data_IF_174774115223
#
_entry.id   IF_174774115223
#
_cell.length_a   1.000
_cell.length_b   1.000
_cell.length_c   1.000
_cell.angle_alpha   90.00
_cell.angle_beta   90.00
_cell.angle_gamma   90.00
#
_symmetry.space_group_name_H-M   'P 1'
#
loop_
_entity.id
_entity.type
_entity.pdbx_description
1 polymer ?
#
# COMPACT_ATOMS: atom_id res chain seq x y z
N UNK A 1 -13.11 16.32 -5.67
CA UNK A 1 -11.75 16.34 -4.99
C UNK A 1 -11.56 17.48 -6.13
N UNK A 2 -12.32 18.33 -7.05
CA UNK A 2 -12.05 19.39 -8.00
C UNK A 2 -10.37 19.70 -9.01
N UNK A 3 -10.54 18.33 -9.16
CA UNK A 3 -9.03 17.96 -10.21
C UNK A 3 -9.52 17.69 -11.23
N UNK A 4 -10.50 18.14 -12.29
CA UNK A 4 -11.17 17.92 -13.68
C UNK A 4 -10.70 18.44 -14.88
N UNK A 5 -9.72 19.57 -14.43
CA UNK A 5 -8.91 20.01 -15.54
C UNK A 5 -7.24 19.18 -15.27
N UNK A 6 -7.16 18.38 -14.56
CA UNK A 6 -5.88 17.86 -14.54
C UNK A 6 -6.05 15.95 -14.77
N UNK A 7 -6.90 15.57 -15.41
CA UNK A 7 -7.21 14.34 -15.59
C UNK A 7 -6.10 13.68 -16.89
N UNK A 8 -5.21 14.24 -17.51
CA UNK A 8 -4.21 13.99 -18.16
C UNK A 8 -2.87 14.00 -17.77
N UNK A 9 -2.46 14.79 -16.12
CA UNK A 9 -1.30 15.02 -15.88
C UNK A 9 -0.58 13.77 -15.64
N UNK A 10 0.77 13.88 -15.76
CA UNK A 10 1.24 12.89 -14.85
C UNK A 10 1.53 12.93 -13.73
N UNK A 11 1.73 11.94 -12.63
CA UNK A 11 2.28 12.62 -10.77
C UNK A 11 3.22 13.60 -10.81
N UNK A 12 4.40 13.39 -11.55
CA UNK A 12 5.45 14.22 -11.63
C UNK A 12 5.33 16.07 -11.73
N UNK A 13 3.98 16.16 -12.66
CA UNK A 13 3.66 16.97 -13.33
C UNK A 13 2.52 18.05 -12.14
N UNK A 14 2.49 17.54 -11.13
CA UNK A 14 1.10 17.67 -10.03
C UNK A 14 1.65 18.52 -8.80
N UNK A 15 1.15 19.35 -8.20
CA UNK A 15 2.07 20.07 -7.07
C UNK A 15 1.63 18.66 -5.79
N UNK A 16 1.97 18.74 -4.80
CA UNK A 16 1.71 17.77 -3.68
C UNK A 16 0.49 17.98 -2.96
N UNK A 17 -0.15 19.17 -2.83
CA UNK A 17 -1.79 19.04 -3.04
C UNK A 17 -2.86 18.67 -3.59
N UNK A 18 -2.11 18.73 -4.89
CA UNK A 18 -2.95 17.93 -6.17
C UNK A 18 -2.83 16.45 -5.70
N UNK A 19 -1.43 15.76 -5.28
CA UNK A 19 -1.18 14.29 -5.41
C UNK A 19 -1.98 14.00 -4.37
N UNK A 20 -2.21 15.04 -3.23
CA UNK A 20 -2.99 14.29 -2.13
C UNK A 20 -4.60 14.44 -2.22
N UNK A 21 -5.14 14.97 -3.06
CA UNK A 21 -6.32 15.06 -3.83
C UNK A 21 -6.88 13.77 -4.15
N UNK A 22 -5.78 13.40 -5.11
CA UNK A 22 -5.11 12.55 -5.72
C UNK A 22 -5.92 11.05 -5.15
N UNK A 23 -4.59 11.41 -4.03
CA UNK A 23 -4.79 10.11 -3.48
C UNK A 23 -6.28 9.70 -2.29
N UNK A 24 -7.37 10.76 -1.93
CA UNK A 24 -8.39 11.11 -1.61
C UNK A 24 -9.21 10.71 -2.37
N UNK A 25 -9.37 11.05 -3.28
CA UNK A 25 -10.71 10.45 -4.59
C UNK A 25 -9.61 8.97 -4.72
N UNK A 26 -8.59 8.49 -4.88
CA UNK A 26 -8.43 7.36 -4.96
C UNK A 26 -9.27 6.40 -3.47
N UNK A 27 -9.00 6.65 -2.30
CA UNK A 27 -9.68 6.28 -1.17
C UNK A 27 -11.18 6.17 -1.53
N UNK A 28 -11.75 6.62 -1.85
CA UNK A 28 -13.12 7.29 -2.51
C UNK A 28 -13.92 6.59 -3.36
N UNK A 29 -12.98 5.92 -4.19
CA UNK A 29 -13.42 5.02 -5.10
C UNK A 29 -14.47 3.70 -4.75
N UNK A 30 -13.68 3.16 -3.72
CA UNK A 30 -15.13 1.53 -3.22
C UNK A 30 -15.97 2.38 -2.43
N UNK A 31 -16.25 3.38 -1.94
CA UNK A 31 -17.43 4.17 -1.96
C UNK A 31 -17.07 4.00 0.16
N UNK A 32 -16.47 3.54 0.55
CA UNK A 32 -16.04 3.04 2.10
C UNK A 32 -16.66 4.17 2.64
N UNK A 33 -17.34 3.21 3.95
CA UNK A 33 -18.15 4.04 5.51
C UNK A 33 -16.91 5.07 6.09
N UNK A 34 -15.61 4.43 6.29
CA UNK A 34 -14.76 5.12 6.96
C UNK A 34 -13.07 5.13 6.22
N UNK A 35 -12.99 6.70 6.28
CA UNK A 35 -11.91 6.55 6.02
C UNK A 35 -10.73 6.82 6.72
N UNK A 36 -9.44 6.53 6.70
CA UNK A 36 -7.97 6.50 7.53
C UNK A 36 -7.34 7.38 6.73
N UNK A 37 -7.21 8.43 7.43
CA UNK A 37 -5.86 9.58 6.61
C UNK A 37 -4.62 9.79 8.07
N UNK A 38 -3.49 9.45 7.50
CA UNK A 38 -2.40 9.44 8.30
C UNK A 38 -1.38 10.39 7.84
N UNK A 39 -1.35 11.67 8.58
CA UNK A 39 -0.51 12.89 7.65
C UNK A 39 -0.75 13.62 6.95
N UNK A 40 -2.06 13.63 6.42
CA UNK A 40 -2.78 13.90 5.03
C UNK A 40 -2.11 15.43 4.59
N UNK A 41 -1.55 16.18 6.04
CA UNK A 41 -1.18 17.76 5.41
C UNK A 41 0.75 17.71 5.38
N UNK A 42 1.27 16.91 6.19
CA UNK A 42 2.71 16.63 6.49
C UNK A 42 3.35 17.19 5.68
N UNK A 43 3.44 16.72 4.53
CA UNK A 43 4.01 17.62 3.50
C UNK A 43 3.86 18.71 2.94
N UNK A 44 2.58 19.80 3.16
CA UNK A 44 2.03 20.36 1.95
C UNK A 44 1.98 21.90 3.17
N UNK A 45 2.51 23.29 2.45
CA UNK A 45 2.34 24.58 2.76
C UNK A 45 0.81 24.29 2.98
N UNK A 46 0.70 25.73 4.32
CA UNK A 46 -0.27 25.89 5.02
C UNK A 46 -1.72 26.01 4.17
N UNK A 47 -1.47 26.88 2.95
CA UNK A 47 -2.74 27.07 2.23
C UNK A 47 -3.24 25.87 1.73
N UNK A 48 -2.32 25.17 0.96
CA UNK A 48 -2.79 23.56 0.54
C UNK A 48 -3.37 22.72 1.74
N UNK A 49 -2.75 22.77 2.76
CA UNK A 49 -3.37 22.26 4.03
C UNK A 49 -4.97 22.41 4.26
N UNK A 50 -5.40 23.94 4.05
CA UNK A 50 -6.28 23.99 4.36
C UNK A 50 -7.23 23.28 3.57
N UNK A 51 -6.78 23.88 2.32
CA UNK A 51 -8.03 22.50 1.07
C UNK A 51 -8.21 21.60 1.06
N UNK A 52 -7.26 20.98 1.71
CA UNK A 52 -6.95 19.37 1.62
C UNK A 52 -7.99 19.07 3.07
N UNK A 53 -8.11 19.39 3.92
CA UNK A 53 -8.87 19.54 5.74
C UNK A 53 -10.10 19.89 5.23
N UNK A 54 -10.41 21.13 4.19
CA UNK A 54 -11.62 21.19 3.99
C UNK A 54 -12.33 20.14 2.68
N UNK A 55 -11.48 19.81 2.14
CA UNK A 55 -12.04 17.74 1.47
C UNK A 55 -12.60 17.51 2.32
N UNK A 56 -11.62 16.96 3.22
CA UNK A 56 -11.96 16.11 4.46
C UNK A 56 -12.76 16.05 5.58
N UNK A 57 -13.04 17.44 5.74
CA UNK A 57 -14.68 17.80 6.46
C UNK A 57 -15.62 17.34 5.40
N UNK A 58 -15.72 18.12 4.29
CA UNK A 58 -16.88 18.06 3.03
C UNK A 58 -17.03 16.38 3.21
N UNK A 59 -16.10 15.12 2.58
CA UNK A 59 -16.07 14.28 3.38
C UNK A 59 -16.36 13.14 4.17
N UNK A 60 -16.51 13.75 5.32
CA UNK A 60 -16.57 13.76 6.82
C UNK A 60 -18.33 14.04 7.06
N UNK A 61 -19.19 14.69 5.90
CA UNK A 61 -20.70 14.74 6.20
C UNK A 61 -21.08 13.54 5.67
N UNK A 62 -20.59 12.52 4.98
CA UNK A 62 -21.55 11.42 4.99
C UNK A 62 -21.37 10.08 5.27
N UNK A 63 -19.73 9.93 5.90
CA UNK A 63 -18.91 9.07 6.55
C UNK A 63 -17.74 9.47 7.72
N UNK A 64 -17.23 8.60 8.46
CA UNK A 64 -16.32 8.53 8.97
C UNK A 64 -15.11 8.46 8.48
N UNK A 65 -14.49 9.79 9.45
CA UNK A 65 -12.96 9.86 8.95
C UNK A 65 -12.43 10.12 10.41
N UNK A 66 -11.21 8.95 9.85
CA UNK A 66 -10.27 8.98 11.18
C UNK A 66 -8.91 9.39 10.76
N UNK A 67 -8.65 10.57 11.10
CA UNK A 67 -7.26 11.04 10.96
C UNK A 67 -6.40 11.37 11.97
N UNK A 68 -5.14 10.90 11.69
CA UNK A 68 -3.79 11.12 12.64
C UNK A 68 -3.01 12.15 12.66
N UNK A 69 -2.60 12.94 13.10
CA UNK A 69 -1.70 14.10 12.65
C UNK A 69 -0.97 14.63 14.12
N UNK A 70 -0.06 15.61 13.84
CA UNK A 70 1.14 15.73 14.77
C UNK A 70 0.61 17.39 14.67
N UNK A 71 -0.24 17.65 13.96
CA UNK A 71 -0.90 19.42 13.99
C UNK A 71 -2.01 19.51 15.01
N UNK A 72 -1.69 20.09 15.69
CA UNK A 72 -3.06 20.31 17.33
C UNK A 72 -3.97 21.49 16.54
N UNK A 73 -3.24 22.22 16.13
CA UNK A 73 -4.31 23.30 15.32
C UNK A 73 -5.29 22.88 14.60
N UNK A 74 -4.68 22.06 13.42
CA UNK A 74 -6.05 21.53 12.75
C UNK A 74 -6.44 20.77 13.27
N UNK A 75 -6.29 19.78 13.90
CA UNK A 75 -7.27 18.84 14.94
C UNK A 75 -8.24 19.61 15.55
N UNK A 76 -7.92 20.63 16.12
CA UNK A 76 -8.56 21.16 16.62
C UNK A 76 -9.92 22.11 15.93
N UNK A 77 -9.18 22.87 14.75
CA UNK A 77 -10.12 23.22 13.61
C UNK A 77 -11.32 22.02 13.32
N UNK A 78 -10.60 21.27 13.19
CA UNK A 78 -11.37 20.55 11.95
C UNK A 78 -12.21 19.34 12.88
N UNK A 79 -11.82 18.90 13.42
CA UNK A 79 -11.99 17.42 14.33
C UNK A 79 -12.99 17.46 15.24
N UNK A 80 -14.27 17.00 15.04
CA UNK A 80 -15.29 16.64 16.24
C UNK A 80 -15.03 15.89 17.15
N UNK A 81 -13.90 14.84 17.18
CA UNK A 81 -13.78 14.80 18.43
C UNK A 81 -12.03 14.24 18.43
N UNK A 82 -10.90 14.73 19.31
CA UNK A 82 -9.73 14.51 19.41
C UNK A 82 -9.31 13.84 20.32
N UNK A 83 -8.51 12.38 20.08
CA UNK A 83 -8.17 11.89 21.41
C UNK A 83 -6.64 11.75 20.93
N UNK A 84 -5.88 12.14 22.33
CA UNK A 84 -4.56 12.56 22.42
C UNK A 84 -4.28 10.82 22.92
N UNK A 85 -3.18 10.82 22.34
CA UNK A 85 -2.15 9.37 22.22
C UNK A 85 -0.54 9.88 22.55
N UNK A 86 -0.24 9.62 23.55
CA UNK A 86 1.11 9.78 24.00
C UNK A 86 2.06 8.18 24.76
N UNK A 87 2.86 7.85 24.20
CA UNK A 87 3.56 6.52 24.79
C UNK A 87 2.39 5.40 24.80
N UNK A 88 1.76 4.90 23.72
CA UNK A 88 0.81 4.38 23.77
C UNK A 88 -0.49 4.10 24.46
N UNK A 89 -0.50 5.59 25.05
CA UNK A 89 -1.64 5.54 26.44
C UNK A 89 -2.56 6.81 26.08
N UNK A 90 -3.62 6.56 26.04
CA UNK A 90 -4.79 8.11 25.99
C UNK A 90 -4.58 8.46 26.46
N UNK A 91 -4.24 10.10 26.46
CA UNK A 91 -3.68 10.99 27.99
C UNK A 91 -4.97 11.80 27.90
N UNK A 92 -5.57 12.23 26.62
CA UNK A 92 -7.37 12.93 26.75
C UNK A 92 -7.57 12.49 25.68
N UNK A 93 -9.42 12.81 25.78
CA UNK A 93 -10.02 12.49 24.77
C UNK A 93 -11.11 12.88 25.05
N UNK A 94 -11.62 14.05 24.05
CA UNK A 94 -12.69 15.47 24.04
C UNK A 94 -14.61 14.88 24.04
N UNK A 95 -14.34 13.91 23.55
CA UNK A 95 -15.77 13.19 23.79
C UNK A 95 -15.71 11.75 23.82
N UNK A 96 -15.57 10.86 24.77
CA UNK A 96 -15.29 9.53 25.52
C UNK A 96 -16.91 9.39 24.99
N UNK A 97 -17.12 7.75 23.99
CA UNK A 97 -17.88 7.40 24.06
C UNK A 97 -18.23 6.40 25.32
N UNK A 98 -19.07 6.58 26.11
CA UNK A 98 -19.91 5.70 27.43
C UNK A 98 -21.04 4.75 26.20
N UNK A 99 -20.88 3.33 26.22
CA UNK A 99 -21.86 2.54 25.40
C UNK A 99 -23.03 2.00 26.34
N UNK A 100 -24.41 3.19 25.98
CA UNK A 100 -25.18 2.51 26.48
C UNK A 100 -25.48 1.29 26.10
N UNK A 101 -25.42 0.49 27.40
CA UNK A 101 -25.03 -1.33 27.19
C UNK A 101 -26.78 -1.20 27.23
N UNK A 102 -27.85 -0.65 27.25
CA UNK A 102 -28.98 -1.03 26.97
C UNK A 102 -29.53 -0.71 25.76
N UNK A 103 -28.90 -0.41 24.69
CA UNK A 103 -29.34 -0.15 23.40
C UNK A 103 -28.21 -0.59 22.11
N UNK A 104 -27.45 -1.45 22.80
CA UNK A 104 -27.03 -1.98 21.70
C UNK A 104 -27.40 -3.53 20.49
N UNK A 105 -28.33 -2.58 19.86
CA UNK A 105 -29.06 -3.74 18.63
C UNK A 105 -27.54 -3.87 18.02
N UNK A 106 -27.47 -5.25 17.61
CA UNK A 106 -26.19 -5.85 16.97
C UNK A 106 -25.81 -4.95 15.52
N UNK A 107 -24.77 -4.44 15.26
CA UNK A 107 -24.52 -3.82 14.46
C UNK A 107 -24.83 -4.55 13.18
N UNK A 108 -25.96 -4.07 12.56
CA UNK A 108 -26.64 -4.81 11.16
C UNK A 108 -25.08 -4.35 10.32
N UNK A 109 -24.28 -5.18 10.01
CA UNK A 109 -23.77 -4.89 8.88
C UNK A 109 -23.86 -5.27 7.79
N UNK A 110 -24.22 -3.99 6.56
CA UNK A 110 -24.91 -4.35 5.32
C UNK A 110 -23.74 -4.70 4.80
N UNK A 111 -23.86 -6.45 4.26
CA UNK A 111 -22.72 -7.03 3.89
C UNK A 111 -22.15 -5.90 2.09
N UNK A 112 -21.53 -5.65 2.91
CA UNK A 112 -20.46 -5.08 1.62
C UNK A 112 -19.73 -6.50 1.42
N UNK A 113 -20.25 -6.91 -0.21
CA UNK A 113 -19.80 -7.96 -0.93
C UNK A 113 -18.52 -8.72 -0.65
N UNK A 114 -18.44 -9.60 -0.52
CA UNK A 114 -16.78 -10.42 -0.30
C UNK A 114 -16.37 -9.59 -1.56
N UNK A 115 -15.09 -8.80 -1.52
CA UNK A 115 -14.68 -8.53 -2.88
C UNK A 115 -13.10 -9.99 -2.35
N UNK A 116 -14.00 -10.80 -4.11
CA UNK A 116 -13.07 -12.05 -4.01
C UNK A 116 -12.30 -11.77 -5.57
N UNK A 117 -11.00 -11.30 -5.19
CA UNK A 117 -10.39 -11.07 -6.09
C UNK A 117 -10.41 -12.74 -7.65
N UNK A 118 -10.15 -12.20 -8.58
CA UNK A 118 -10.48 -13.49 -9.55
C UNK A 118 -9.23 -14.01 -9.43
N UNK A 119 -8.40 -15.05 -9.63
CA UNK A 119 -7.51 -15.98 -9.84
C UNK A 119 -6.37 -15.68 -11.24
N UNK A 120 -7.19 -15.24 -12.20
CA UNK A 120 -6.68 -14.79 -13.12
C UNK A 120 -6.09 -12.84 -12.84
N UNK A 121 -7.00 -12.55 -12.04
CA UNK A 121 -6.62 -10.79 -11.37
C UNK A 121 -5.37 -11.08 -10.92
N UNK A 122 -5.25 -12.01 -9.72
CA UNK A 122 -4.48 -11.79 -8.88
C UNK A 122 -2.90 -12.39 -9.90
N UNK A 123 -2.99 -13.12 -10.61
CA UNK A 123 -2.07 -13.55 -11.56
C UNK A 123 -1.26 -12.83 -12.54
N UNK A 124 -2.15 -11.63 -12.61
CA UNK A 124 -1.97 -10.52 -14.00
C UNK A 124 -1.24 -9.62 -13.04
N UNK A 125 -2.29 -9.22 -11.59
CA UNK A 125 -0.87 -8.53 -10.67
C UNK A 125 0.15 -8.67 -10.54
N UNK A 126 0.53 -10.07 -10.08
CA UNK A 126 1.41 -10.33 -10.09
C UNK A 126 3.04 -10.61 -10.81
N UNK A 127 2.09 -10.95 -11.90
CA UNK A 127 3.13 -10.36 -13.54
C UNK A 127 3.89 -8.95 -13.96
N UNK A 128 2.42 -8.25 -13.57
CA UNK A 128 2.49 -6.61 -14.00
C UNK A 128 3.89 -6.58 -12.61
N UNK A 129 3.76 -6.54 -11.08
CA UNK A 129 4.78 -6.53 -10.25
C UNK A 129 6.09 -7.07 -10.87
N UNK A 130 6.45 -7.59 -11.05
CA UNK A 130 7.42 -8.85 -11.47
C UNK A 130 7.74 -7.57 -12.53
N UNK A 131 6.90 -7.67 -14.53
CA UNK A 131 7.46 -6.49 -14.92
C UNK A 131 7.75 -5.17 -14.82
N UNK A 132 6.99 -4.87 -13.69
CA UNK A 132 7.72 -2.98 -12.97
C UNK A 132 8.80 -2.75 -12.33
N UNK A 133 9.00 -3.65 -11.70
CA UNK A 133 10.19 -4.10 -11.09
C UNK A 133 11.44 -4.80 -11.91
N UNK A 134 11.42 -5.20 -13.09
CA UNK A 134 12.14 -5.91 -13.81
C UNK A 134 13.22 -6.25 -13.04
N UNK A 135 14.57 -4.42 -13.32
CA UNK A 135 15.72 -4.94 -12.57
C UNK A 135 16.43 -5.79 -11.80
N UNK A 136 15.05 -5.47 -10.84
CA UNK A 136 15.47 -6.43 -9.51
C UNK A 136 15.22 -7.70 -9.61
N UNK A 137 14.05 -7.74 -10.21
CA UNK A 137 13.66 -9.43 -10.90
C UNK A 137 14.70 -10.38 -11.27
N UNK A 138 15.30 -9.50 -12.18
CA UNK A 138 16.34 -9.82 -13.24
C UNK A 138 17.53 -10.30 -12.81
N UNK A 139 18.10 -9.26 -11.56
CA UNK A 139 19.71 -9.86 -10.52
C UNK A 139 19.05 -10.46 -10.02
N UNK A 140 17.93 -10.53 -9.29
CA UNK A 140 17.59 -11.97 -8.26
C UNK A 140 17.71 -13.17 -8.77
N UNK A 141 17.19 -13.34 -10.29
CA UNK A 141 17.25 -14.68 -11.21
C UNK A 141 18.61 -14.45 -11.50
N UNK A 142 19.60 -13.81 -11.66
CA UNK A 142 21.06 -14.13 -12.59
C UNK A 142 21.66 -14.25 -11.20
N UNK A 143 21.54 -14.04 -9.51
CA UNK A 143 21.97 -14.22 -8.32
C UNK A 143 21.89 -15.87 -8.49
N UNK A 144 20.35 -16.12 -8.55
CA UNK A 144 20.05 -17.72 -8.27
C UNK A 144 20.79 -18.46 -9.32
N UNK A 145 20.67 -18.54 -10.63
CA UNK A 145 20.88 -19.13 -11.48
C UNK A 145 23.24 -19.03 -11.66
N UNK A 146 23.47 -18.48 -10.81
CA UNK A 146 24.86 -18.82 -10.96
C UNK A 146 25.16 -19.61 -9.90
N UNK A 147 24.32 -19.98 -9.28
CA UNK A 147 24.78 -21.65 -8.34
C UNK A 147 24.21 -22.78 -9.10
N UNK A 148 23.12 -22.50 -9.64
CA UNK A 148 22.11 -23.75 -10.63
C UNK A 148 23.62 -24.01 -11.34
N UNK A 149 23.95 -23.15 -12.31
CA UNK A 149 25.21 -23.42 -13.22
C UNK A 149 26.52 -23.66 -12.70
N UNK A 150 26.95 -23.65 -11.83
CA UNK A 150 27.93 -23.78 -10.51
C UNK A 150 27.85 -25.39 -10.62
N UNK A 151 26.93 -25.48 -10.31
CA UNK A 151 26.60 -27.43 -9.28
C UNK A 151 26.30 -28.07 -10.96
N UNK A 152 25.73 -27.41 -12.17
CA UNK A 152 25.69 -28.35 -13.00
C UNK A 152 27.42 -28.77 -13.88
N UNK A 153 27.89 -27.39 -14.07
CA UNK A 153 29.34 -27.64 -14.41
C UNK A 153 30.67 -28.16 -13.55
N UNK A 154 29.94 -28.60 -12.51
CA UNK A 154 31.14 -29.31 -11.73
C UNK A 154 30.68 -31.04 -12.08
N UNK A 155 29.23 -31.09 -11.80
CA UNK A 155 28.50 -32.43 -12.45
C UNK A 155 29.22 -32.82 -13.62
N UNK A 156 28.69 -32.13 -14.65
CA UNK A 156 28.81 -32.48 -15.89
C UNK A 156 30.74 -32.46 -16.40
N UNK A 157 32.04 -31.57 -15.93
CA UNK A 157 33.02 -31.89 -16.07
C UNK A 157 33.40 -33.09 -14.81
N UNK A 158 32.70 -33.69 -13.95
CA UNK A 158 33.05 -35.04 -13.34
C UNK A 158 32.78 -36.40 -14.16
N UNK A 159 31.47 -36.09 -14.61
CA UNK A 159 31.04 -37.42 -15.59
C UNK A 159 31.92 -37.00 -16.71
N UNK A 160 32.13 -36.43 -17.61
CA UNK A 160 32.97 -36.23 -18.60
C UNK A 160 34.28 -37.14 -18.39
N UNK A 161 35.18 -36.51 -16.93
CA UNK A 161 36.50 -37.03 -16.97
C UNK A 161 35.96 -38.56 -16.55
N UNK A 162 35.03 -39.01 -15.80
CA UNK A 162 35.13 -40.41 -15.25
C UNK A 162 34.68 -41.01 -17.00
N UNK A 163 34.10 -40.44 -17.82
CA UNK A 163 33.65 -41.32 -19.36
C UNK A 163 34.68 -41.13 -19.96
N UNK A 164 35.74 -40.56 -20.07
CA UNK A 164 37.08 -40.30 -20.57
C UNK A 164 38.40 -40.99 -19.74
N UNK A 165 38.03 -41.77 -18.57
CA UNK A 165 38.80 -42.49 -18.06
C UNK A 165 38.16 -44.09 -18.88
N UNK A 166 36.71 -44.23 -18.45
CA UNK A 166 36.79 -45.11 -18.80
C UNK A 166 36.77 -45.96 -19.98
N UNK A 167 36.84 -44.74 -21.19
CA UNK A 167 37.29 -44.81 -22.99
C UNK A 167 38.75 -45.46 -23.07
N UNK A 168 39.34 -44.57 -21.81
CA UNK A 168 40.80 -45.01 -22.22
C UNK A 168 41.16 -46.18 -21.70
N UNK A 169 40.67 -47.01 -20.25
CA UNK A 169 40.91 -48.19 -19.61
C UNK A 169 40.23 -49.31 -20.99
N UNK A 170 39.17 -49.13 -21.77
CA UNK A 170 38.75 -50.08 -22.64
C UNK A 170 39.41 -49.87 -24.22
N UNK A 171 40.32 -48.86 -24.54
CA UNK A 171 41.29 -48.67 -25.57
C UNK A 171 43.03 -49.62 -25.16
N UNK A 172 42.99 -49.65 -23.85
CA UNK A 172 44.58 -50.05 -23.29
C UNK A 172 44.11 -51.64 -23.23
N UNK A 173 43.27 -52.02 -22.96
CA UNK A 173 43.29 -53.73 -22.87
C UNK A 173 42.22 -54.53 -24.31
#
# INVERSE_FOLDING_TARGET
VGLGNQLHKHPSEMSGGQMQRVAIARALVNNPDILLADEPTGALDSETSIQVMELLKEVAKDRLVVMVTHNPELAQQYATRIVNLKDGVIRSDTAPYEPDTAQLAPAVHKNMGHSSMSWWTSLTLSFNNLWTKKTRTLLTAFAGSIGIIGIALIISLSTGVNQYIADMERDTL
#
